data_IF_904677586358
#
_entry.id   IF_904677586358
#
_cell.length_a   1.000
_cell.length_b   1.000
_cell.length_c   1.000
_cell.angle_alpha   90.00
_cell.angle_beta   90.00
_cell.angle_gamma   90.00
#
_symmetry.space_group_name_H-M   'P 1'
#
loop_
_entity.id
_entity.type
_entity.pdbx_description
1 polymer ?
#
# COMPACT_ATOMS: atom_id res chain seq x y z
N UNK A 1 -14.19 -1.57 3.74
CA UNK A 1 -12.97 -2.31 3.45
C UNK A 1 -13.64 -3.82 3.19
N UNK A 2 -13.30 -4.39 2.41
CA UNK A 2 -13.75 -5.68 2.08
C UNK A 2 -13.09 -6.78 1.99
N UNK A 3 -13.00 -7.91 2.81
CA UNK A 3 -11.80 -9.16 2.93
C UNK A 3 -11.57 -9.73 1.49
N UNK A 4 -12.44 -10.06 0.60
CA UNK A 4 -11.89 -10.00 -0.89
C UNK A 4 -10.77 -9.80 -1.36
N UNK A 5 -10.89 -7.97 -1.31
CA UNK A 5 -10.22 -7.36 -1.92
C UNK A 5 -8.90 -7.66 -1.11
N UNK A 6 -8.63 -7.73 0.19
CA UNK A 6 -7.46 -8.00 0.98
C UNK A 6 -6.77 -9.30 0.24
N UNK A 7 -7.33 -10.20 0.38
CA UNK A 7 -6.36 -11.66 -0.30
C UNK A 7 -6.29 -11.47 -1.39
N UNK A 8 -6.91 -10.60 -2.35
CA UNK A 8 -6.69 -10.13 -3.85
C UNK A 8 -5.49 -9.57 -3.85
N UNK A 9 -5.45 -8.42 -3.22
CA UNK A 9 -4.02 -7.89 -3.23
C UNK A 9 -2.89 -8.30 -2.69
N UNK A 10 -3.12 -9.33 -1.69
CA UNK A 10 -2.02 -10.01 -1.14
C UNK A 10 -1.18 -10.88 -1.99
N UNK A 11 -2.14 -11.22 -3.58
CA UNK A 11 -1.58 -11.96 -4.32
C UNK A 11 -0.42 -11.04 -4.76
N UNK A 12 -0.57 -9.61 -5.09
CA UNK A 12 0.75 -8.79 -5.62
C UNK A 12 1.41 -8.40 -4.48
N UNK A 13 1.11 -8.14 -3.18
CA UNK A 13 2.19 -7.60 -2.19
C UNK A 13 2.15 -8.89 -0.79
N UNK A 14 3.09 -9.58 -1.08
CA UNK A 14 2.51 -10.84 0.22
C UNK A 14 3.02 -10.56 1.22
N UNK A 15 4.21 -9.34 1.36
CA UNK A 15 4.11 -8.60 2.94
C UNK A 15 3.53 -7.61 3.36
N UNK A 16 2.30 -8.33 4.52
CA UNK A 16 1.53 -7.41 4.81
C UNK A 16 1.77 -6.04 5.32
N UNK A 17 3.10 -6.05 6.71
CA UNK A 17 3.16 -4.59 6.71
C UNK A 17 3.76 -3.72 6.08
N UNK A 18 4.07 -4.12 4.42
CA UNK A 18 3.99 -3.68 2.96
C UNK A 18 2.76 -3.12 2.21
N UNK A 19 1.69 -4.03 2.17
CA UNK A 19 0.72 -3.91 1.98
C UNK A 19 -0.44 -2.99 2.93
N UNK A 20 -0.12 -3.13 4.45
CA UNK A 20 -1.05 -2.20 5.40
C UNK A 20 -0.38 -0.45 4.71
N UNK A 21 0.74 -0.29 4.64
CA UNK A 21 1.49 0.93 4.55
C UNK A 21 1.32 1.62 3.46
N UNK A 22 0.96 0.86 2.09
CA UNK A 22 0.54 1.14 0.81
C UNK A 22 -0.93 1.67 1.03
N UNK A 23 -1.67 0.82 1.30
CA UNK A 23 -2.98 1.06 1.52
C UNK A 23 -3.37 2.04 1.83
N UNK A 24 -2.32 2.74 3.40
CA UNK A 24 -2.73 4.02 4.19
C UNK A 24 -1.76 5.01 3.45
N UNK A 25 -1.14 4.65 2.49
CA UNK A 25 -0.31 6.02 1.69
C UNK A 25 -1.33 6.51 0.88
N UNK A 26 -2.26 5.38 0.14
CA UNK A 26 -2.74 5.58 -1.01
C UNK A 26 -4.09 6.17 -0.99
N UNK A 27 -4.59 5.58 0.15
CA UNK A 27 -5.93 6.03 1.02
C UNK A 27 -5.67 7.64 1.23
N UNK A 28 -4.64 8.48 1.76
CA UNK A 28 -4.36 10.00 2.00
C UNK A 28 -4.35 10.27 0.75
N UNK A 29 -3.68 9.79 -0.12
CA UNK A 29 -3.67 10.38 -1.84
C UNK A 29 -4.90 10.84 -2.78
N UNK A 30 -5.80 9.83 -2.29
CA UNK A 30 -7.18 9.77 -2.63
C UNK A 30 -8.34 10.76 -2.01
N UNK A 31 -7.81 10.78 -0.07
CA UNK A 31 -8.20 12.01 0.38
C UNK A 31 -7.96 13.15 -0.38
N UNK A 32 -6.37 13.34 -0.18
CA UNK A 32 -6.32 14.98 -1.04
C UNK A 32 -6.61 15.12 -2.66
N UNK A 33 -7.76 13.94 -2.79
CA UNK A 33 -8.37 14.49 -4.61
C UNK A 33 -7.35 13.66 -5.43
N UNK A 34 -6.63 13.03 -5.15
CA UNK A 34 -6.03 12.50 -6.25
C UNK A 34 -6.83 11.36 -6.97
N UNK A 35 -6.71 11.55 -8.59
CA UNK A 35 -7.28 10.86 -9.20
C UNK A 35 -7.21 8.87 -8.95
N UNK A 36 -8.38 8.51 -8.87
CA UNK A 36 -8.21 6.80 -8.85
C UNK A 36 -7.66 6.35 -9.93
N UNK A 37 -7.42 5.08 -9.82
CA UNK A 37 -6.56 4.57 -11.02
C UNK A 37 -7.72 3.42 -11.71
N UNK A 38 -8.16 3.03 -10.36
CA UNK A 38 -9.85 1.99 -11.44
C UNK A 38 -10.62 3.16 -10.98
N UNK A 39 -12.25 2.57 -12.13
CA UNK A 39 -13.51 3.07 -12.16
C UNK A 39 -13.96 3.01 -10.41
N UNK A 40 -14.35 3.97 -9.93
CA UNK A 40 -15.29 3.91 -8.53
C UNK A 40 -16.33 2.89 -8.88
N UNK A 41 -16.85 2.33 -7.94
CA UNK A 41 -17.90 1.39 -8.55
C UNK A 41 -19.27 2.26 -8.05
N UNK A 42 -19.37 3.04 -6.93
CA UNK A 42 -19.90 3.80 -6.63
C UNK A 42 -19.46 5.65 -6.42
N UNK A 43 -20.27 6.62 -5.91
CA UNK A 43 -20.23 7.80 -5.38
C UNK A 43 -19.49 7.96 -4.21
N UNK A 44 -20.18 6.62 -2.88
CA UNK A 44 -19.40 6.28 -1.83
C UNK A 44 -18.87 5.55 -1.06
N UNK A 45 -17.81 4.95 -2.19
CA UNK A 45 -16.96 3.40 -2.16
C UNK A 45 -15.94 3.94 -0.97
N UNK A 46 -15.39 3.18 -0.55
CA UNK A 46 -14.86 3.43 0.31
C UNK A 46 -13.54 3.54 -0.47
N UNK A 47 -12.66 4.70 0.30
CA UNK A 47 -11.19 4.82 -0.26
C UNK A 47 -10.17 3.54 -0.02
N UNK A 48 -10.71 2.87 0.65
CA UNK A 48 -9.40 1.85 1.26
C UNK A 48 -9.76 0.59 0.32
N UNK A 49 -11.36 0.17 -0.20
CA UNK A 49 -11.75 -0.59 -1.25
C UNK A 49 -11.06 -0.33 -2.76
N UNK A 50 -11.28 0.95 -3.13
CA UNK A 50 -10.39 1.33 -4.35
C UNK A 50 -8.83 1.55 -4.21
N UNK A 51 -8.45 1.58 -2.99
CA UNK A 51 -6.64 1.52 -3.16
C UNK A 51 -6.82 -0.12 -3.15
N UNK A 52 -7.18 -1.26 -2.46
CA UNK A 52 -7.06 -2.59 -2.56
C UNK A 52 -7.37 -2.77 -4.27
N UNK A 53 -8.19 -2.48 -4.71
CA UNK A 53 -8.69 -2.81 -6.05
C UNK A 53 -7.05 -2.34 -7.00
N UNK A 54 -7.08 -1.05 -6.90
CA UNK A 54 -5.96 -0.95 -7.87
C UNK A 54 -4.44 -1.69 -7.39
N UNK A 55 -4.19 -2.09 -6.41
CA UNK A 55 -3.27 -3.01 -5.89
C UNK A 55 -3.78 -4.32 -6.45
N UNK A 56 -4.83 -4.99 -6.43
CA UNK A 56 -4.98 -5.99 -6.68
C UNK A 56 -4.89 -6.70 -8.67
N UNK A 57 -5.35 -5.00 -9.03
CA UNK A 57 -5.48 -5.22 -10.85
C UNK A 57 -3.43 -4.77 -11.17
N UNK A 58 -2.82 -4.72 -10.24
CA UNK A 58 -1.21 -4.00 -10.39
C UNK A 58 -1.27 -2.59 -10.82
N UNK A 59 -1.82 -1.57 -10.91
CA UNK A 59 -1.59 -0.41 -11.33
C UNK A 59 -0.96 0.48 -10.13
N UNK A 60 -0.80 -0.17 -8.87
CA UNK A 60 -0.24 0.56 -7.98
C UNK A 60 1.09 -0.70 -6.97
N UNK A 61 2.01 -0.05 -7.04
CA UNK A 61 3.20 -1.27 -6.94
C UNK A 61 4.33 -0.34 -5.69
N UNK A 62 4.05 -1.69 -4.43
CA UNK A 62 5.34 -0.81 -3.64
C UNK A 62 6.65 -1.34 -4.48
N UNK A 63 7.61 0.14 -4.81
CA UNK A 63 9.06 -0.08 -4.42
C UNK A 63 9.40 -0.44 -2.78
N UNK A 64 10.05 -1.47 -2.30
CA UNK A 64 10.98 -1.29 -0.80
C UNK A 64 12.55 -1.74 -1.58
N UNK A 65 12.91 -0.77 -1.64
CA UNK A 65 14.87 -1.16 -1.33
C UNK A 65 15.10 -1.64 0.06
N UNK A 66 15.55 -2.72 -0.03
CA UNK A 66 15.35 -3.30 1.32
C UNK A 66 17.32 -2.81 1.85
N UNK A 67 18.23 -2.83 0.15
CA UNK A 67 18.95 -2.26 0.95
C UNK A 67 19.67 -0.95 1.92
N UNK A 68 18.46 0.19 1.65
CA UNK A 68 18.07 1.23 2.19
C UNK A 68 18.07 0.94 4.34
N UNK A 69 17.16 -0.16 3.98
CA UNK A 69 16.46 -0.48 5.28
C UNK A 69 18.10 -1.51 6.44
N UNK A 70 18.37 -2.41 5.43
CA UNK A 70 19.55 -2.86 6.20
C UNK A 70 20.43 -1.78 6.39
N UNK A 71 20.77 -0.64 5.67
CA UNK A 71 21.93 0.66 5.75
C UNK A 71 21.39 1.42 6.99
N UNK A 72 19.68 1.41 7.32
CA UNK A 72 19.56 2.12 8.29
C UNK A 72 19.59 1.56 9.60
N UNK A 73 19.13 -0.02 9.69
CA UNK A 73 19.33 -0.82 10.68
C UNK A 73 21.24 -0.74 11.09
N UNK A 74 22.19 -0.63 10.36
CA UNK A 74 23.33 -0.74 10.50
C UNK A 74 23.45 -0.18 11.47
N UNK A 75 23.08 1.41 10.61
CA UNK A 75 23.39 2.99 11.11
C UNK A 75 23.02 2.88 12.62
N UNK A 76 21.87 2.04 12.91
CA UNK A 76 21.13 2.64 14.44
C UNK A 76 22.17 1.69 15.47
N UNK A 77 22.27 0.30 14.98
CA UNK A 77 23.32 -0.72 15.73
C UNK A 77 24.55 0.11 16.64
N UNK A 78 25.35 0.82 15.27
CA UNK A 78 26.69 1.28 15.62
C UNK A 78 26.51 3.07 16.80
N UNK A 79 25.35 3.28 17.21
CA UNK A 79 25.11 4.00 17.98
C UNK A 79 24.42 4.22 19.10
N UNK A 80 24.05 2.59 19.51
CA UNK A 80 23.65 2.31 20.70
C UNK A 80 24.28 1.47 21.60
N UNK A 81 25.44 1.55 21.02
CA UNK A 81 27.21 0.77 21.46
C UNK A 81 27.76 2.07 22.38
#
# INVERSE_FOLDING_TARGET
>A
MNVELIEKARVRVPSVPVLVNLVSKRVRQLNMGERPFVKPLSADEDKSDIALREIAEGLLIAEVDFSAIARAEAAHSRWSE
#
